data_IF_674706488089
#
_entry.id   IF_674706488089
#
_cell.length_a   1.000
_cell.length_b   1.000
_cell.length_c   1.000
_cell.angle_alpha   90.00
_cell.angle_beta   90.00
_cell.angle_gamma   90.00
#
_symmetry.space_group_name_H-M   'P 1'
#
loop_
_entity.id
_entity.type
_entity.pdbx_description
1 polymer ?
#
# COMPACT_ATOMS: atom_id res chain seq x y z
N UNK A 1 -18.42 -6.95 -9.08
CA UNK A 1 -18.11 -6.70 -7.95
C UNK A 1 -17.46 -8.51 -7.40
N UNK A 2 -16.31 -7.79 -6.87
CA UNK A 2 -15.91 -9.48 -6.07
C UNK A 2 -16.20 -9.08 -4.44
N UNK A 3 -16.88 -9.70 -3.86
CA UNK A 3 -16.94 -9.32 -2.44
C UNK A 3 -16.46 -10.28 -1.41
N UNK A 4 -15.71 -10.10 -0.53
CA UNK A 4 -15.40 -11.08 0.58
C UNK A 4 -16.42 -10.26 1.80
N UNK A 5 -16.14 -11.58 3.00
CA UNK A 5 -16.37 -10.63 4.24
C UNK A 5 -15.44 -9.55 4.74
N UNK A 6 -14.75 -9.39 4.44
CA UNK A 6 -13.55 -8.34 4.47
C UNK A 6 -12.87 -7.33 3.48
N UNK A 7 -12.93 -7.85 2.25
CA UNK A 7 -12.18 -7.42 1.27
C UNK A 7 -13.51 -7.39 -0.29
N UNK A 8 -13.46 -6.20 -0.51
CA UNK A 8 -13.70 -6.04 -1.91
C UNK A 8 -13.30 -5.11 -3.22
N UNK A 9 -13.33 -5.18 -4.55
CA UNK A 9 -12.73 -4.48 -5.34
C UNK A 9 -13.61 -4.25 -6.09
N UNK A 10 -13.58 -3.18 -7.10
CA UNK A 10 -14.37 -3.08 -8.24
C UNK A 10 -13.37 -2.33 -9.07
N UNK A 11 -14.13 -2.47 -10.66
CA UNK A 11 -13.05 -2.20 -11.63
C UNK A 11 -14.00 -2.29 -12.46
N UNK A 12 -13.54 -0.76 -13.55
CA UNK A 12 -13.73 -0.35 -14.57
C UNK A 12 -12.81 0.45 -16.08
N UNK A 13 -13.30 0.14 -17.00
CA UNK A 13 -12.10 0.54 -18.08
C UNK A 13 -13.05 2.21 -18.40
N UNK A 14 -13.64 2.53 -17.68
CA UNK A 14 -14.01 3.75 -18.19
C UNK A 14 -14.89 4.67 -17.30
N UNK A 15 -14.39 5.98 -17.08
CA UNK A 15 -15.28 6.84 -15.81
C UNK A 15 -16.24 7.85 -16.69
N UNK A 16 -17.86 7.18 -16.52
CA UNK A 16 -18.53 8.30 -16.72
C UNK A 16 -18.94 9.25 -15.41
N UNK A 17 -18.94 10.61 -15.86
CA UNK A 17 -19.30 11.75 -14.92
C UNK A 17 -20.23 11.35 -13.80
N UNK A 18 -18.79 11.17 -13.00
CA UNK A 18 -19.72 11.30 -11.21
C UNK A 18 -18.93 11.97 -10.42
N UNK A 19 -19.18 13.04 -9.40
CA UNK A 19 -18.47 12.98 -8.29
C UNK A 19 -18.39 11.83 -7.57
N UNK A 20 -17.78 11.53 -7.17
CA UNK A 20 -17.72 10.36 -6.83
C UNK A 20 -16.91 10.41 -5.34
N UNK A 21 -17.92 10.45 -4.18
CA UNK A 21 -17.39 10.37 -2.34
C UNK A 21 -17.04 9.06 -2.35
N UNK A 22 -15.97 8.34 -2.74
CA UNK A 22 -16.39 6.84 -2.20
C UNK A 22 -15.72 6.54 -0.69
N UNK A 23 -15.80 5.81 -0.15
CA UNK A 23 -15.47 5.27 1.17
C UNK A 23 -14.39 4.21 1.17
N UNK A 24 -14.15 3.70 0.26
CA UNK A 24 -12.98 3.23 -0.15
C UNK A 24 -11.77 3.64 -1.45
N UNK A 25 -10.12 3.02 -1.22
CA UNK A 25 -9.48 3.47 -1.36
C UNK A 25 -9.36 3.77 -3.11
N UNK A 26 -9.00 4.14 -4.08
CA UNK A 26 -8.86 4.02 -5.49
C UNK A 26 -7.69 4.34 -6.00
N UNK A 27 -7.04 3.59 -7.27
CA UNK A 27 -6.18 3.56 -8.05
C UNK A 27 -6.39 3.76 -9.31
N UNK A 28 -6.21 4.99 -9.96
CA UNK A 28 -6.86 5.07 -11.00
C UNK A 28 -5.66 5.68 -12.45
N UNK A 29 -5.64 4.80 -13.21
CA UNK A 29 -4.23 4.29 -14.13
C UNK A 29 -5.20 5.26 -15.73
N UNK A 30 -4.40 6.58 -15.81
CA UNK A 30 -4.69 7.61 -16.84
C UNK A 30 -3.86 6.92 -18.19
N UNK A 31 -4.03 7.12 -18.95
CA UNK A 31 -3.46 6.25 -20.39
C UNK A 31 -3.38 7.47 -21.32
N UNK A 32 -4.45 8.09 -21.21
CA UNK A 32 -4.88 9.44 -22.44
C UNK A 32 -3.98 10.42 -22.43
N UNK A 33 -4.06 10.89 -23.68
CA UNK A 33 -3.30 12.30 -23.44
C UNK A 33 -3.47 13.05 -22.21
N UNK A 34 -2.97 14.43 -22.40
CA UNK A 34 -2.89 15.35 -21.45
C UNK A 34 -4.15 15.49 -20.75
N UNK A 35 -4.39 15.59 -19.62
CA UNK A 35 -5.76 15.69 -19.18
C UNK A 35 -5.80 16.81 -17.77
N UNK A 36 -6.89 17.23 -17.75
CA UNK A 36 -7.59 18.11 -16.34
C UNK A 36 -8.99 17.37 -15.69
N UNK A 37 -8.07 17.15 -14.25
CA UNK A 37 -9.15 16.23 -13.04
C UNK A 37 -9.15 17.81 -12.19
N UNK A 38 -10.31 17.67 -11.65
CA UNK A 38 -11.09 18.54 -10.62
C UNK A 38 -10.61 17.40 -9.22
N UNK A 39 -9.82 17.47 -8.55
CA UNK A 39 -9.66 16.46 -7.35
C UNK A 39 -9.82 17.78 -6.07
N UNK A 40 -10.23 16.85 -5.09
CA UNK A 40 -10.67 17.55 -3.98
C UNK A 40 -10.98 19.33 -4.19
N UNK A 41 -12.07 19.66 -5.27
CA UNK A 41 -12.49 21.21 -5.71
C UNK A 41 -11.39 21.76 -6.51
N UNK A 42 -10.08 20.82 -6.49
CA UNK A 42 -8.82 21.54 -7.18
C UNK A 42 -8.78 21.05 -8.75
N UNK A 43 -8.39 21.60 -9.34
CA UNK A 43 -8.13 21.52 -11.00
C UNK A 43 -6.46 21.34 -11.08
N UNK A 44 -6.28 19.77 -11.15
CA UNK A 44 -4.99 19.04 -11.36
C UNK A 44 -4.85 18.96 -13.01
N UNK A 45 -3.72 19.20 -13.50
CA UNK A 45 -3.13 18.66 -14.66
C UNK A 45 -2.48 17.47 -14.52
N UNK A 46 -2.79 16.53 -15.64
CA UNK A 46 -2.46 14.93 -15.19
C UNK A 46 -1.93 14.57 -16.40
N UNK A 47 -0.62 14.30 -16.61
CA UNK A 47 0.14 13.85 -17.59
C UNK A 47 -0.03 11.92 -17.93
N UNK A 48 0.22 11.93 -19.56
CA UNK A 48 -0.02 11.00 -20.03
C UNK A 48 0.23 9.07 -18.65
N UNK A 49 -0.29 8.65 -18.72
CA UNK A 49 0.64 6.91 -18.25
C UNK A 49 1.22 7.78 -16.71
N UNK A 50 0.03 8.22 -16.77
CA UNK A 50 -0.23 8.14 -14.66
C UNK A 50 -0.90 8.18 -13.86
N UNK A 51 -0.80 7.33 -12.67
CA UNK A 51 -1.35 6.73 -11.25
C UNK A 51 -1.86 7.94 -10.65
N UNK A 52 -3.15 7.80 -10.08
CA UNK A 52 -3.58 8.84 -8.97
C UNK A 52 -4.08 7.83 -8.02
N UNK A 53 -3.83 8.10 -7.21
CA UNK A 53 -4.17 7.95 -5.65
C UNK A 53 -5.04 8.77 -5.02
N UNK A 54 -6.07 7.78 -4.52
CA UNK A 54 -6.97 8.49 -3.90
C UNK A 54 -7.46 7.89 -2.58
N UNK A 55 -7.41 8.36 -0.91
CA UNK A 55 -7.90 8.34 0.14
C UNK A 55 -9.48 7.64 0.30
N UNK A 56 -10.32 7.41 0.88
CA UNK A 56 -11.53 7.24 1.44
C UNK A 56 -11.91 8.90 1.73
N UNK A 57 -13.05 9.40 1.01
CA UNK A 57 -13.28 10.60 1.31
C UNK A 57 -13.09 11.32 0.36
N UNK A 58 -12.02 11.38 -0.22
CA UNK A 58 -11.35 12.36 -1.73
C UNK A 58 -13.03 12.05 -2.66
N UNK A 59 -12.93 13.35 -2.93
CA UNK A 59 -13.63 13.78 -4.11
C UNK A 59 -13.15 14.25 -5.32
N UNK A 60 -13.61 13.45 -6.86
CA UNK A 60 -12.76 14.00 -7.69
C UNK A 60 -13.99 14.05 -8.60
N UNK A 61 -13.77 14.56 -9.77
CA UNK A 61 -14.45 14.67 -11.17
C UNK A 61 -13.62 15.00 -12.70
N UNK A 62 -14.18 13.72 -13.29
CA UNK A 62 -13.76 13.99 -14.89
C UNK A 62 -13.97 14.66 -15.75
N UNK A 63 -13.46 15.34 -16.39
CA UNK A 63 -13.47 16.29 -17.44
C UNK A 63 -14.27 15.32 -18.48
N UNK A 64 -14.86 16.04 -19.60
CA UNK A 64 -15.97 15.52 -20.76
C UNK A 64 -15.33 14.34 -21.86
N UNK A 65 -14.00 14.38 -21.74
CA UNK A 65 -13.30 13.95 -23.25
C UNK A 65 -12.56 12.94 -23.15
N UNK A 66 -12.51 12.10 -21.61
CA UNK A 66 -11.96 10.91 -21.47
C UNK A 66 -12.17 9.38 -21.65
N UNK A 67 -11.63 9.06 -22.89
CA UNK A 67 -11.84 7.34 -23.32
C UNK A 67 -11.08 6.38 -22.33
N UNK A 68 -9.90 6.95 -22.01
CA UNK A 68 -8.92 5.53 -21.03
C UNK A 68 -8.16 5.74 -19.93
N UNK A 69 -9.39 5.85 -19.38
CA UNK A 69 -8.91 5.28 -17.62
C UNK A 69 -9.16 4.30 -17.04
N UNK A 70 -8.34 3.25 -16.71
CA UNK A 70 -9.31 2.04 -15.91
C UNK A 70 -8.49 2.31 -14.28
N UNK A 71 -9.91 2.06 -13.49
CA UNK A 71 -9.73 1.96 -11.77
C UNK A 71 -10.16 0.98 -11.07
N UNK A 72 -9.27 1.28 -10.26
CA UNK A 72 -9.07 -0.08 -9.07
C UNK A 72 -9.71 0.38 -7.89
N UNK A 73 -10.83 -0.14 -7.37
CA UNK A 73 -11.39 0.07 -5.93
C UNK A 73 -11.26 -0.90 -4.86
N UNK A 74 -10.64 -0.26 -3.42
CA UNK A 74 -10.83 -1.09 -2.59
C UNK A 74 -11.34 -0.89 -1.32
N UNK A 75 -11.48 -1.89 0.11
CA UNK A 75 -11.60 -1.36 0.87
C UNK A 75 -10.29 -1.46 2.27
N UNK A 76 -10.39 -0.75 3.27
CA UNK A 76 -9.01 -0.33 4.04
C UNK A 76 -8.37 -1.78 4.71
N UNK A 77 -9.70 -2.59 4.33
CA UNK A 77 -8.98 -4.27 5.34
C UNK A 77 -7.65 -4.52 4.45
N UNK A 78 -7.18 -4.34 3.15
CA UNK A 78 -6.45 -4.33 2.33
C UNK A 78 -5.08 -3.93 3.30
N UNK A 79 -5.07 -2.87 3.70
CA UNK A 79 -4.14 -2.17 4.67
C UNK A 79 -3.93 -3.29 6.03
N UNK A 80 -5.18 -3.22 6.65
CA UNK A 80 -5.28 -4.17 7.63
C UNK A 80 -5.00 -5.17 7.77
N UNK A 81 -4.94 -5.99 6.79
CA UNK A 81 -4.51 -7.56 6.82
C UNK A 81 -3.39 -7.89 7.35
N UNK A 82 -2.37 -7.04 7.21
CA UNK A 82 -1.17 -7.57 7.59
C UNK A 82 -0.63 -6.38 8.55
N UNK A 83 0.37 -6.46 9.63
CA UNK A 83 1.71 -5.49 9.93
C UNK A 83 2.46 -5.21 8.66
N UNK A 84 2.35 -4.74 7.88
CA UNK A 84 3.38 -4.30 7.23
C UNK A 84 3.96 -2.84 6.98
N UNK A 85 5.16 -2.85 7.68
CA UNK A 85 5.64 -1.53 7.97
C UNK A 85 5.46 -0.83 6.05
N UNK A 86 5.67 -1.65 5.05
CA UNK A 86 5.64 -1.53 3.60
C UNK A 86 4.21 -1.17 3.51
N UNK A 87 2.89 -1.60 3.63
CA UNK A 87 1.36 -1.67 3.56
C UNK A 87 1.23 -0.38 4.24
N UNK A 88 1.48 0.18 5.18
CA UNK A 88 1.62 1.22 6.50
C UNK A 88 2.01 2.53 5.89
N UNK A 89 3.33 2.26 5.07
CA UNK A 89 3.77 3.20 4.47
C UNK A 89 3.16 3.49 2.71
N UNK A 90 2.67 2.43 2.37
CA UNK A 90 1.85 3.02 1.24
C UNK A 90 0.53 3.29 1.27
N UNK A 91 0.05 3.64 2.38
CA UNK A 91 -1.01 3.96 2.75
C UNK A 91 -0.55 5.71 3.38
N UNK A 92 0.47 6.38 3.80
CA UNK A 92 0.66 7.20 4.39
C UNK A 92 1.25 8.08 3.68
N UNK A 93 1.82 7.63 1.97
CA UNK A 93 2.58 8.28 1.36
C UNK A 93 2.14 8.16 -0.08
N UNK A 94 0.93 7.38 -0.49
CA UNK A 94 0.88 7.32 -1.88
C UNK A 94 -1.11 7.77 -1.30
N UNK A 95 -1.46 7.65 -0.25
CA UNK A 95 -3.22 7.95 0.00
C UNK A 95 -3.26 8.77 0.90
N UNK A 96 -2.46 9.67 1.17
CA UNK A 96 -2.11 10.46 2.20
C UNK A 96 -2.90 12.03 1.71
N UNK A 97 -4.14 11.68 1.82
CA UNK A 97 -5.22 13.32 1.60
C UNK A 97 -5.30 14.21 2.69
N UNK A 98 -4.51 14.31 3.35
CA UNK A 98 -4.01 15.35 4.42
C UNK A 98 -3.03 16.60 3.61
N UNK A 99 -2.29 16.70 2.88
CA UNK A 99 -1.45 17.35 1.78
C UNK A 99 -1.89 17.12 0.56
N UNK A 100 -1.97 16.54 0.17
CA UNK A 100 -2.20 16.58 -1.35
C UNK A 100 -2.50 15.17 -2.15
N UNK A 101 -3.20 15.30 -2.92
CA UNK A 101 -4.01 13.79 -3.59
C UNK A 101 -2.27 13.30 -4.31
N UNK A 102 -2.06 12.46 -4.35
CA UNK A 102 -0.84 11.80 -5.10
C UNK A 102 -0.81 11.35 -6.38
N UNK A 103 -0.01 11.70 -7.40
CA UNK A 103 -0.12 12.17 -9.00
C UNK A 103 1.18 11.24 -9.12
N UNK A 104 1.64 10.25 -9.91
CA UNK A 104 2.88 9.74 -10.56
C UNK A 104 2.78 9.21 -11.31
N UNK A 105 3.58 10.16 -12.39
CA UNK A 105 3.70 9.47 -13.65
C UNK A 105 4.91 8.81 -13.80
N UNK A 106 4.19 7.83 -14.61
CA UNK A 106 5.47 6.33 -15.29
C UNK A 106 5.95 6.74 -16.08
N UNK A 107 7.37 7.29 -15.98
CA UNK A 107 8.25 7.80 -16.99
C UNK A 107 8.86 6.45 -18.29
N UNK A 108 9.19 5.26 -17.45
CA UNK A 108 9.27 3.84 -17.83
C UNK A 108 8.74 3.11 -18.65
N UNK A 109 9.07 2.81 -19.97
CA UNK A 109 7.68 2.00 -20.42
C UNK A 109 7.74 0.79 -20.00
N UNK A 110 8.67 0.05 -19.41
CA UNK A 110 8.52 -1.66 -18.77
C UNK A 110 7.84 -1.47 -17.67
N UNK A 111 7.99 -0.42 -17.03
CA UNK A 111 7.08 0.15 -15.43
C UNK A 111 5.37 0.01 -15.93
N UNK A 112 5.64 0.90 -17.11
CA UNK A 112 4.27 1.17 -18.04
C UNK A 112 3.61 -0.14 -18.50
N UNK A 113 4.09 -1.19 -18.85
CA UNK A 113 3.49 -2.26 -19.48
C UNK A 113 3.65 -3.20 -18.59
N UNK A 114 4.30 -3.32 -17.71
CA UNK A 114 3.75 -3.80 -16.15
C UNK A 114 2.54 -3.87 -15.26
N UNK A 115 2.24 -2.39 -15.39
CA UNK A 115 1.34 -1.55 -14.84
C UNK A 115 0.40 -1.90 -15.42
N UNK A 116 0.02 -1.58 -16.68
CA UNK A 116 -1.30 -2.27 -17.45
C UNK A 116 -1.37 -3.53 -17.74
N UNK A 117 -0.30 -4.33 -17.95
CA UNK A 117 -0.57 -5.84 -17.73
C UNK A 117 -1.26 -6.53 -16.01
N UNK A 118 -1.34 -5.88 -15.22
CA UNK A 118 -1.57 -5.77 -14.02
C UNK A 118 -3.57 -5.39 -13.97
N UNK A 119 -3.70 -4.29 -14.44
CA UNK A 119 -4.97 -3.43 -14.59
C UNK A 119 -5.68 -4.66 -15.82
N UNK A 120 -5.29 -5.37 -16.60
CA UNK A 120 -5.91 -6.14 -17.88
C UNK A 120 -5.93 -7.51 -16.97
N UNK A 121 -4.68 -7.78 -16.16
CA UNK A 121 -5.19 -9.29 -15.53
C UNK A 121 -6.44 -8.79 -14.75
N UNK A 122 -6.90 -7.87 -13.93
CA UNK A 122 -7.59 -7.74 -12.98
C UNK A 122 -8.95 -7.35 -13.94
N UNK A 123 -8.80 -7.15 -15.14
CA UNK A 123 -10.49 -6.79 -16.02
C UNK A 123 -10.91 -8.02 -16.54
N UNK A 124 -9.94 -9.09 -16.75
CA UNK A 124 -9.95 -10.24 -17.63
C UNK A 124 -10.73 -11.60 -16.26
N UNK A 125 -9.53 -11.25 -14.96
CA UNK A 125 -10.00 -12.37 -14.15
C UNK A 125 -11.62 -11.73 -13.15
N UNK A 126 -11.62 -10.35 -12.95
CA UNK A 126 -12.96 -9.95 -12.86
C UNK A 126 -14.28 -10.78 -13.01
N UNK A 127 -13.96 -10.45 -15.17
CA UNK A 127 -15.27 -10.53 -15.70
C UNK A 127 -15.38 -12.55 -15.66
N UNK A 128 -14.78 -13.32 -15.30
CA UNK A 128 -14.48 -14.64 -15.48
C UNK A 128 -14.76 -15.20 -13.73
N UNK A 129 -15.32 -14.13 -12.80
CA UNK A 129 -15.69 -14.18 -11.45
C UNK A 129 -14.33 -15.39 -10.78
N UNK A 130 -13.31 -15.62 -11.54
CA UNK A 130 -12.46 -17.06 -10.66
C UNK A 130 -11.45 -16.44 -9.67
N UNK A 131 -11.34 -15.04 -9.87
CA UNK A 131 -10.14 -14.73 -8.77
C UNK A 131 -10.20 -14.55 -7.59
N UNK A 132 -9.15 -15.26 -7.01
CA UNK A 132 -9.06 -15.59 -5.53
C UNK A 132 -8.71 -13.63 -4.54
N UNK A 133 -8.94 -13.80 -3.63
CA UNK A 133 -8.70 -12.44 -2.80
C UNK A 133 -7.61 -12.06 -3.10
N UNK A 134 -6.76 -13.02 -2.59
CA UNK A 134 -5.19 -13.63 -2.46
C UNK A 134 -4.55 -12.78 -3.62
N UNK A 135 -4.82 -13.15 -5.03
CA UNK A 135 -4.32 -12.63 -5.92
C UNK A 135 -4.63 -11.49 -6.70
N UNK A 136 -5.27 -11.16 -6.34
CA UNK A 136 -5.75 -9.46 -5.98
C UNK A 136 -5.12 -8.48 -5.52
N UNK A 137 -4.83 -8.42 -4.38
CA UNK A 137 -3.59 -8.21 -3.23
C UNK A 137 -2.69 -8.40 -3.71
N UNK A 138 -1.71 -9.53 -4.58
CA UNK A 138 -0.63 -9.57 -4.99
C UNK A 138 -0.48 -8.45 -6.15
N UNK A 139 -1.59 -8.48 -6.78
CA UNK A 139 -1.69 -7.48 -8.11
C UNK A 139 -1.39 -6.01 -7.73
N UNK A 140 -2.35 -5.74 -6.69
CA UNK A 140 -2.43 -4.60 -5.90
C UNK A 140 -0.79 -4.39 -5.40
N UNK A 141 -0.14 -4.86 -4.90
CA UNK A 141 1.33 -5.08 -4.09
C UNK A 141 1.87 -4.44 -5.12
N UNK A 142 1.99 -4.99 -6.72
CA UNK A 142 2.82 -5.51 -7.62
C UNK A 142 2.52 -3.95 -8.04
N UNK A 143 1.40 -3.06 -8.29
CA UNK A 143 1.64 -1.40 -8.66
C UNK A 143 1.63 -0.91 -7.64
N UNK A 144 1.83 -1.28 -6.51
CA UNK A 144 2.31 -0.17 -5.47
C UNK A 144 3.39 0.05 -5.20
N UNK A 145 4.58 -1.44 -5.61
CA UNK A 145 6.13 -1.79 -5.67
C UNK A 145 6.51 -0.78 -6.50
N UNK A 146 6.05 -0.89 -7.95
CA UNK A 146 6.55 -0.92 -9.42
C UNK A 146 6.65 0.95 -9.35
N UNK A 147 5.38 1.56 -8.65
CA UNK A 147 4.86 2.93 -8.39
C UNK A 147 5.89 3.66 -7.33
N UNK A 148 6.14 2.93 -6.18
CA UNK A 148 6.96 3.88 -5.17
C UNK A 148 8.57 3.25 -5.53
N UNK A 149 8.81 2.31 -6.23
CA UNK A 149 10.40 2.10 -6.71
C UNK A 149 10.62 3.84 -7.55
N UNK A 150 9.98 4.07 -8.47
CA UNK A 150 9.94 5.47 -9.21
C UNK A 150 10.47 6.28 -8.40
N UNK A 151 9.44 6.51 -7.19
CA UNK A 151 9.27 7.85 -6.12
C UNK A 151 10.77 7.86 -5.50
N UNK A 152 10.36 6.19 -4.72
CA UNK A 152 11.64 6.37 -3.45
C UNK A 152 12.39 5.29 -3.06
N UNK A 153 12.96 5.16 -4.80
CA UNK A 153 14.06 3.50 -4.67
C UNK A 153 15.27 3.45 -3.71
N UNK A 154 16.05 4.43 -3.24
CA UNK A 154 16.90 4.00 -1.91
C UNK A 154 16.12 3.69 -0.73
N UNK A 155 15.31 4.67 -0.49
CA UNK A 155 14.19 4.88 0.75
C UNK A 155 13.41 3.58 1.22
N UNK A 156 12.66 3.52 0.15
CA UNK A 156 12.52 2.13 -0.37
C UNK A 156 13.13 0.89 0.07
N UNK A 157 14.00 0.54 -0.94
CA UNK A 157 14.97 -0.99 -0.45
C UNK A 157 15.45 -0.72 0.82
N UNK A 158 15.38 0.19 1.57
CA UNK A 158 15.88 0.47 3.04
C UNK A 158 14.83 -0.48 3.68
N UNK A 159 13.52 0.43 3.52
CA UNK A 159 12.53 -0.30 4.59
C UNK A 159 11.85 -1.66 4.66
N UNK A 160 12.46 -2.12 2.94
CA UNK A 160 12.04 -3.36 2.82
C UNK A 160 12.65 -4.23 3.44
N UNK A 161 13.93 -3.70 3.46
CA UNK A 161 14.91 -4.80 4.38
C UNK A 161 15.07 -4.73 5.33
N UNK A 162 14.59 -3.55 6.25
CA UNK A 162 13.70 -3.49 7.78
C UNK A 162 12.60 -4.39 8.36
N UNK A 163 11.55 -4.26 7.06
CA UNK A 163 10.27 -4.86 7.06
C UNK A 163 10.58 -6.51 6.89
N UNK A 164 11.19 -7.04 5.76
CA UNK A 164 11.95 -8.22 5.48
C UNK A 164 12.61 -8.80 6.55
N UNK A 165 13.25 -8.73 7.44
CA UNK A 165 13.69 -8.48 8.79
C UNK A 165 13.31 -8.51 9.59
N UNK A 166 12.65 -8.23 9.87
CA UNK A 166 11.61 -7.68 11.06
C UNK A 166 10.54 -8.90 10.94
N UNK A 167 9.99 -8.85 9.73
CA UNK A 167 9.00 -10.44 9.29
C UNK A 167 9.71 -11.83 9.81
N UNK A 168 11.13 -11.85 9.66
CA UNK A 168 12.17 -13.14 9.83
C UNK A 168 12.36 -12.85 11.32
N UNK A 169 12.73 -12.23 11.93
CA UNK A 169 13.04 -11.99 13.43
C UNK A 169 12.92 -11.82 13.99
N UNK A 170 11.49 -11.65 13.81
CA UNK A 170 10.88 -10.83 15.56
C UNK A 170 10.67 -11.45 16.82
N UNK A 171 11.14 -12.57 16.68
CA UNK A 171 10.98 -13.36 17.93
C UNK A 171 12.59 -13.65 18.82
N UNK A 172 13.26 -13.30 17.54
CA UNK A 172 14.82 -12.81 18.18
C UNK A 172 15.46 -11.58 18.60
N UNK A 173 14.97 -11.07 17.75
CA UNK A 173 15.37 -9.19 17.80
C UNK A 173 14.31 -8.45 17.77
N UNK A 174 14.14 -8.03 19.81
CA UNK A 174 13.06 -7.30 20.24
C UNK A 174 13.84 -5.11 20.69
N UNK A 175 14.84 -5.12 19.95
CA UNK A 175 15.68 -4.34 20.42
C UNK A 175 15.76 -3.55 19.10
N UNK A 176 15.94 -2.16 18.73
CA UNK A 176 16.35 -1.18 17.67
C UNK A 176 17.60 -1.47 17.16
N UNK A 177 18.79 -2.22 18.06
CA UNK A 177 19.83 -2.44 17.89
C UNK A 177 19.83 -4.02 17.19
N UNK A 178 19.47 -4.39 17.30
CA UNK A 178 19.47 -5.65 16.66
C UNK A 178 18.93 -5.92 15.41
N UNK A 179 18.32 -5.12 14.64
CA UNK A 179 18.02 -4.53 13.05
C UNK A 179 18.89 -3.79 12.85
N UNK A 180 19.62 -2.84 13.63
CA UNK A 180 20.60 -1.61 12.78
C UNK A 180 21.70 -2.63 12.27
N UNK A 181 22.63 -3.97 13.60
CA UNK A 181 23.44 -4.14 13.06
C UNK A 181 23.25 -5.30 12.20
N UNK A 182 22.56 -5.84 11.94
CA UNK A 182 22.19 -6.52 10.70
C UNK A 182 21.87 -5.86 9.41
N UNK A 183 21.28 -4.52 9.43
CA UNK A 183 21.28 -3.69 8.27
C UNK A 183 22.65 -3.12 8.26
N UNK A 184 23.85 -3.62 8.67
CA UNK A 184 24.62 -1.83 9.05
C UNK A 184 24.55 -0.96 8.47
N UNK A 185 23.42 -0.05 9.59
CA UNK A 185 23.53 1.35 10.04
C UNK A 185 23.51 1.51 11.60
N UNK A 186 23.95 2.92 11.65
CA UNK A 186 23.28 3.36 12.64
C UNK A 186 22.08 3.39 13.40
N UNK A 187 21.69 3.22 14.84
CA UNK A 187 20.17 3.68 14.76
C UNK A 187 19.92 4.91 14.62
N UNK A 188 20.74 5.80 14.76
CA UNK A 188 20.39 7.40 14.27
C UNK A 188 20.08 7.60 13.06
N UNK A 189 20.80 6.47 12.26
CA UNK A 189 20.53 6.19 10.59
C UNK A 189 19.10 6.00 10.34
N UNK A 190 18.63 4.24 10.66
CA UNK A 190 17.40 4.30 11.11
C UNK A 190 16.40 5.05 11.41
N UNK A 191 16.49 6.31 12.28
CA UNK A 191 15.59 6.57 12.78
C UNK A 191 15.61 8.13 12.05
N UNK A 192 16.46 8.53 11.62
CA UNK A 192 16.49 9.34 10.46
C UNK A 192 15.89 9.22 9.20
N UNK A 193 15.81 7.97 8.59
CA UNK A 193 15.44 7.20 7.11
C UNK A 193 13.73 7.49 7.51
N UNK A 194 13.56 6.14 8.66
CA UNK A 194 11.52 6.76 9.07
C UNK A 194 11.26 8.10 9.63
N UNK A 195 12.16 8.95 10.06
CA UNK A 195 11.49 10.04 10.24
C UNK A 195 11.04 10.96 8.64
N UNK A 196 12.61 10.86 7.79
CA UNK A 196 12.50 11.49 6.51
C UNK A 196 10.95 10.62 5.68
N UNK A 197 10.76 9.76 6.21
CA UNK A 197 9.49 8.98 5.61
C UNK A 197 8.22 8.96 6.63
N UNK A 198 8.34 9.82 7.18
CA UNK A 198 7.10 10.19 7.94
C UNK A 198 6.84 8.91 8.62
N UNK A 199 7.05 7.98 8.95
CA UNK A 199 7.48 6.32 9.71
C UNK A 199 7.31 6.75 11.28
N UNK A 200 6.44 5.96 12.01
CA UNK A 200 6.54 6.02 13.52
C UNK A 200 8.24 5.53 13.81
N UNK A 201 8.36 5.65 15.03
CA UNK A 201 10.03 5.63 15.78
C UNK A 201 10.18 3.97 15.73
N UNK A 202 11.42 3.38 15.65
CA UNK A 202 11.85 2.05 14.78
C UNK A 202 11.31 1.21 16.43
N UNK A 203 11.26 1.91 17.56
CA UNK A 203 11.11 0.89 18.85
C UNK A 203 9.86 0.61 18.73
N UNK A 204 8.53 1.67 18.11
CA UNK A 204 7.23 1.44 18.21
C UNK A 204 7.15 0.62 17.19
N UNK A 205 7.70 0.54 15.84
CA UNK A 205 7.32 -0.32 14.90
C UNK A 205 7.80 -1.91 15.72
N UNK A 206 8.57 -1.71 15.96
CA UNK A 206 9.08 -3.37 16.15
C UNK A 206 7.91 -3.65 17.91
N UNK A 207 7.43 -2.88 18.58
CA UNK A 207 6.95 -2.75 19.72
C UNK A 207 5.24 -3.46 19.36
N UNK A 208 4.89 -2.50 17.75
CA UNK A 208 3.60 -2.91 17.02
C UNK A 208 3.71 -4.43 16.51
N UNK A 209 4.59 -4.71 15.55
CA UNK A 209 4.93 -6.04 15.30
C UNK A 209 4.72 -7.29 16.29
N UNK A 210 5.17 -7.24 17.68
CA UNK A 210 5.44 -8.04 18.94
C UNK A 210 3.88 -7.95 19.44
N UNK A 211 3.29 -7.11 19.44
CA UNK A 211 1.66 -7.28 19.79
C UNK A 211 0.61 -7.75 18.76
N UNK A 212 0.82 -7.12 17.88
CA UNK A 212 0.36 -7.66 16.70
C UNK A 212 0.46 -9.40 16.59
N UNK A 213 1.32 -9.97 16.99
CA UNK A 213 1.63 -11.60 17.45
C UNK A 213 1.09 -12.21 18.33
N UNK A 214 1.26 -11.06 19.34
CA UNK A 214 0.49 -12.01 20.27
C UNK A 214 -0.37 -11.61 20.07
N UNK A 215 -1.43 -10.45 19.82
CA UNK A 215 -2.90 -10.52 19.97
C UNK A 215 -3.53 -11.92 18.95
N UNK A 216 -2.37 -12.12 17.71
CA UNK A 216 -2.72 -13.36 16.64
C UNK A 216 -3.00 -14.82 17.72
N UNK A 217 -1.49 -15.06 18.51
CA UNK A 217 -1.72 -16.02 19.04
C UNK A 217 -2.30 -16.31 20.07
N UNK A 218 -3.20 -15.49 20.66
CA UNK A 218 -4.08 -14.84 21.98
C UNK A 218 -5.61 -15.50 21.55
N UNK A 219 -5.89 -15.10 19.70
CA UNK A 219 -6.91 -15.98 18.96
C UNK A 219 -7.05 -17.04 18.47
N UNK A 220 -5.92 -17.47 18.21
CA UNK A 220 -5.97 -18.43 17.27
C UNK A 220 -5.26 -19.36 18.30
N UNK A 221 -5.52 -19.72 19.42
CA UNK A 221 -4.62 -20.96 20.21
C UNK A 221 -5.14 -20.82 21.74
N UNK A 222 -4.88 -21.61 22.67
CA UNK A 222 -5.91 -21.92 24.10
C UNK A 222 -4.06 -21.45 24.63
N UNK A 223 -3.22 -20.90 24.22
CA UNK A 223 -1.66 -20.80 24.70
C UNK A 223 -2.15 -19.78 26.50
N UNK A 224 -1.59 -19.67 27.16
CA UNK A 224 -1.47 -18.93 28.52
C UNK A 224 -0.91 -17.76 28.11
N UNK A 225 -0.83 -16.28 28.67
CA UNK A 225 0.15 -15.07 28.47
C UNK A 225 1.38 -15.37 28.46
N UNK A 226 1.84 -16.40 29.55
CA UNK A 226 3.33 -16.61 29.44
C UNK A 226 4.14 -17.48 28.39
N UNK A 227 3.14 -18.44 27.87
CA UNK A 227 3.28 -19.44 27.12
C UNK A 227 3.88 -18.30 25.71
N UNK A 228 2.68 -17.08 25.32
CA UNK A 228 3.01 -16.56 24.82
C UNK A 228 3.99 -15.63 24.29
N UNK A 229 4.76 -15.32 25.60
CA UNK A 229 5.53 -14.50 25.54
C UNK A 229 7.21 -15.24 25.38
N UNK A 230 6.91 -16.69 25.64
CA UNK A 230 8.03 -17.56 25.53
C UNK A 230 7.94 -17.95 23.97
N UNK A 231 6.88 -18.05 23.26
CA UNK A 231 6.58 -18.01 21.80
C UNK A 231 7.02 -16.79 20.93
N UNK A 232 7.13 -15.94 21.49
CA UNK A 232 7.41 -14.42 21.06
C UNK A 232 9.17 -14.25 21.37
N UNK A 233 10.02 -15.16 22.10
CA UNK A 233 11.21 -15.11 22.53
C UNK A 233 11.48 -14.05 23.99
N UNK A 234 11.03 -13.66 24.61
CA UNK A 234 11.18 -12.90 25.65
C UNK A 234 11.13 -14.35 26.43
N UNK A 235 12.85 -13.81 27.42
CA UNK A 235 13.12 -14.67 28.59
C UNK A 235 12.78 -14.29 29.40
N UNK A 236 12.37 -14.93 30.73
CA UNK A 236 12.58 -14.04 31.88
C UNK A 236 14.06 -14.19 32.72
#
# INVERSE_FOLDING_TARGET
MINSKNFYINYADSFEFTINNSQAYQLIWVICDKCELEINYQNVEIEPYSLIFLAPGEVYKSCKTQKVTKYIQFNGDYFSSSISLIKSFYNNHLFDSINQTTVISILDKSARSRIEDCFDFIKNEFNNSSIKEIQIKSIIDSILVDTFDIRFSSSYKFLKGFDDLMQKQYKEFHTVENYTNQLNVSPKGLLKTLYQLNAAKPSRIIGSKLLFEAKKLLAQTNKTAVEITFDLGFNN
#
